data_IF_335707225514
#
_entry.id   IF_335707225514
#
_cell.length_a   1.000
_cell.length_b   1.000
_cell.length_c   1.000
_cell.angle_alpha   90.00
_cell.angle_beta   90.00
_cell.angle_gamma   90.00
#
_symmetry.space_group_name_H-M   'P 1'
#
loop_
_entity.id
_entity.type
_entity.pdbx_description
1 polymer ?
#
# COMPACT_ATOMS: atom_id res chain seq x y z
N UNK A 1 61.29 -75.22 -27.77
CA UNK A 1 62.06 -73.97 -26.85
C UNK A 1 61.56 -72.75 -27.38
N UNK A 2 61.36 -72.19 -25.62
CA UNK A 2 61.33 -71.03 -25.58
C UNK A 2 60.64 -69.83 -26.32
N UNK A 3 59.97 -68.95 -26.18
CA UNK A 3 59.52 -67.96 -24.76
C UNK A 3 58.35 -67.29 -25.17
N UNK A 4 57.40 -66.57 -24.19
CA UNK A 4 56.73 -65.46 -23.39
C UNK A 4 56.42 -64.65 -24.42
N UNK A 5 55.23 -63.73 -24.31
CA UNK A 5 54.69 -62.39 -23.11
C UNK A 5 53.29 -62.41 -23.61
N UNK A 6 52.29 -62.59 -22.31
CA UNK A 6 52.44 -61.57 -21.78
C UNK A 6 51.38 -60.21 -22.35
N UNK A 7 50.38 -60.23 -22.65
CA UNK A 7 49.35 -59.24 -21.84
C UNK A 7 49.35 -57.75 -22.24
N UNK A 8 48.19 -56.57 -22.67
CA UNK A 8 47.16 -56.48 -22.08
C UNK A 8 46.32 -55.53 -22.79
N UNK A 9 44.61 -55.39 -22.58
CA UNK A 9 44.08 -54.29 -22.93
C UNK A 9 43.50 -54.57 -24.40
N UNK A 10 42.29 -54.58 -25.02
CA UNK A 10 41.40 -53.11 -24.81
C UNK A 10 39.50 -53.97 -24.92
N UNK A 11 38.52 -54.41 -23.88
CA UNK A 11 37.41 -54.77 -24.23
C UNK A 11 36.64 -54.78 -23.02
N UNK A 12 36.59 -53.78 -22.49
CA UNK A 12 35.43 -53.49 -20.84
C UNK A 12 34.43 -53.19 -21.69
N UNK A 13 33.59 -54.49 -21.20
CA UNK A 13 31.80 -54.09 -20.35
C UNK A 13 32.05 -53.25 -19.68
N UNK A 14 31.58 -52.12 -19.38
CA UNK A 14 30.42 -51.40 -18.57
C UNK A 14 29.16 -52.10 -18.50
N UNK A 15 29.54 -53.05 -16.99
CA UNK A 15 28.21 -53.11 -16.08
C UNK A 15 27.44 -51.78 -15.56
N UNK A 16 25.92 -52.40 -15.85
CA UNK A 16 24.95 -51.66 -15.18
C UNK A 16 25.16 -51.65 -13.69
N UNK A 17 25.71 -50.44 -13.06
CA UNK A 17 25.42 -50.44 -11.62
C UNK A 17 25.73 -48.97 -11.02
N UNK A 18 24.88 -48.65 -10.19
CA UNK A 18 24.82 -47.30 -9.66
C UNK A 18 24.35 -45.78 -10.33
N UNK A 19 22.49 -45.81 -10.43
CA UNK A 19 22.64 -44.56 -10.39
C UNK A 19 22.25 -44.35 -8.77
N UNK A 20 23.26 -43.62 -8.48
CA UNK A 20 23.53 -42.69 -7.47
C UNK A 20 22.24 -41.65 -7.22
N UNK A 21 21.35 -42.26 -6.33
CA UNK A 21 20.33 -41.29 -6.19
C UNK A 21 20.82 -39.51 -5.19
N UNK A 22 21.93 -39.50 -4.88
CA UNK A 22 22.48 -38.28 -4.46
C UNK A 22 22.73 -37.13 -5.13
N UNK A 23 23.00 -37.89 -6.98
CA UNK A 23 22.95 -36.56 -7.36
C UNK A 23 21.90 -35.87 -8.25
N UNK A 24 21.52 -35.10 -6.87
CA UNK A 24 20.48 -34.52 -7.07
C UNK A 24 20.64 -33.73 -8.63
N UNK A 25 19.75 -33.66 -9.36
CA UNK A 25 19.98 -32.84 -10.71
C UNK A 25 20.30 -31.47 -10.33
N UNK A 26 21.42 -30.74 -10.48
CA UNK A 26 21.40 -29.58 -10.22
C UNK A 26 20.35 -28.75 -11.29
N UNK A 27 19.96 -29.06 -12.29
CA UNK A 27 18.67 -28.35 -13.05
C UNK A 27 17.58 -28.52 -12.56
N UNK A 28 17.00 -29.08 -11.52
CA UNK A 28 15.93 -29.14 -11.08
C UNK A 28 15.91 -28.33 -9.52
N UNK A 29 17.12 -28.60 -9.26
CA UNK A 29 17.79 -27.36 -7.99
C UNK A 29 17.47 -25.91 -8.55
N UNK A 30 18.03 -26.06 -9.58
CA UNK A 30 17.88 -24.63 -10.40
C UNK A 30 16.88 -23.76 -11.23
N UNK A 31 15.75 -24.88 -11.45
CA UNK A 31 14.72 -24.69 -12.18
C UNK A 31 13.47 -24.45 -10.37
N UNK A 32 13.89 -24.96 -9.64
CA UNK A 32 12.79 -25.02 -8.34
C UNK A 32 13.07 -23.65 -7.84
N UNK A 33 14.93 -22.99 -7.44
CA UNK A 33 15.18 -21.73 -7.08
C UNK A 33 14.44 -20.73 -8.31
N UNK A 34 14.66 -20.35 -9.51
CA UNK A 34 14.37 -19.88 -10.39
C UNK A 34 12.53 -19.53 -10.31
N UNK A 35 12.05 -20.93 -9.84
CA UNK A 35 10.20 -20.62 -9.99
C UNK A 35 9.90 -19.70 -8.49
N UNK A 36 10.81 -20.25 -7.68
CA UNK A 36 10.76 -19.45 -5.92
C UNK A 36 10.85 -18.24 -6.41
N UNK A 37 12.19 -17.90 -6.76
CA UNK A 37 12.31 -16.52 -7.11
C UNK A 37 11.32 -15.42 -8.02
N UNK A 38 10.74 -15.97 -9.08
CA UNK A 38 9.75 -16.00 -9.96
C UNK A 38 8.36 -15.61 -8.98
N UNK A 39 7.96 -16.49 -8.33
CA UNK A 39 6.67 -16.03 -7.40
C UNK A 39 6.85 -15.21 -6.69
N UNK A 40 7.63 -15.28 -5.77
CA UNK A 40 8.62 -13.94 -5.09
C UNK A 40 8.19 -12.64 -5.72
N UNK A 41 8.64 -12.72 -6.96
CA UNK A 41 8.49 -11.42 -7.61
C UNK A 41 7.45 -11.20 -8.24
N UNK A 42 6.74 -11.86 -7.99
CA UNK A 42 5.06 -11.60 -8.97
C UNK A 42 4.43 -10.86 -7.47
N UNK A 43 4.43 -11.76 -6.33
CA UNK A 43 4.16 -11.17 -4.99
C UNK A 43 4.32 -9.61 -4.59
N UNK A 44 5.60 -9.57 -4.57
CA UNK A 44 6.47 -7.83 -4.65
C UNK A 44 5.84 -7.39 -5.38
N UNK A 45 5.35 -7.11 -7.01
CA UNK A 45 4.60 -7.00 -8.08
C UNK A 45 3.05 -6.54 -7.49
N UNK A 46 2.63 -7.58 -6.68
CA UNK A 46 1.26 -7.27 -6.30
C UNK A 46 1.26 -6.50 -5.26
N UNK A 47 2.21 -6.71 -4.50
CA UNK A 47 1.68 -5.57 -3.16
C UNK A 47 2.22 -4.34 -3.54
N UNK A 48 3.34 -4.21 -4.45
CA UNK A 48 3.55 -2.84 -5.35
C UNK A 48 2.25 -2.19 -6.25
N UNK A 49 1.25 -2.73 -6.28
CA UNK A 49 0.12 -2.69 -7.41
C UNK A 49 -1.52 -2.00 -5.94
N UNK A 50 -1.27 -2.82 -4.88
CA UNK A 50 -1.99 -2.71 -4.37
C UNK A 50 -1.66 -1.55 -3.29
N UNK A 51 -0.51 -1.32 -2.52
CA UNK A 51 -0.15 0.20 -2.65
C UNK A 51 -0.41 1.29 -3.01
N UNK A 52 0.05 1.26 -4.99
CA UNK A 52 -0.22 2.42 -5.85
C UNK A 52 -1.56 2.62 -5.79
N UNK A 53 -2.64 1.25 -5.62
CA UNK A 53 -4.09 1.76 -5.48
C UNK A 53 -4.42 2.01 -3.82
N UNK A 54 -3.89 2.23 -2.83
CA UNK A 54 -4.36 2.75 -1.79
C UNK A 54 -3.84 3.85 -1.59
N UNK A 55 -2.46 4.44 -2.34
CA UNK A 55 -1.68 6.02 -2.28
C UNK A 55 -2.70 6.97 -3.09
N UNK A 56 -3.80 6.34 -3.95
CA UNK A 56 -4.70 6.78 -4.69
C UNK A 56 -5.67 6.95 -4.15
N UNK A 57 -6.29 6.15 -3.29
CA UNK A 57 -7.59 6.12 -2.73
C UNK A 57 -7.43 6.98 -1.36
N UNK A 58 -6.56 7.32 -0.61
CA UNK A 58 -5.81 8.19 -0.07
C UNK A 58 -6.06 10.02 -0.41
N UNK A 59 -5.18 9.65 -1.63
CA UNK A 59 -5.34 11.07 -2.20
C UNK A 59 -6.77 11.47 -2.63
N UNK A 60 -7.51 10.77 -2.66
CA UNK A 60 -8.54 10.78 -3.18
C UNK A 60 -9.48 11.50 -1.71
N UNK A 61 -8.98 10.80 -1.30
CA UNK A 61 -10.41 11.22 0.13
C UNK A 61 -9.05 12.57 0.77
N UNK A 62 -7.91 12.76 0.84
CA UNK A 62 -7.44 14.11 1.11
C UNK A 62 -8.36 15.15 0.43
N UNK A 63 -8.32 14.88 -0.77
CA UNK A 63 -8.63 15.86 -1.49
C UNK A 63 -10.18 16.51 -1.32
N UNK A 64 -11.14 15.13 -0.88
CA UNK A 64 -12.64 15.81 -0.54
C UNK A 64 -12.02 16.20 1.17
N UNK A 65 -11.40 15.63 2.07
CA UNK A 65 -11.29 16.73 3.02
C UNK A 65 -11.01 17.75 3.17
N UNK A 66 -10.25 18.18 2.20
CA UNK A 66 -9.79 19.57 1.91
C UNK A 66 -11.03 20.56 1.48
N UNK A 67 -12.21 20.19 0.46
CA UNK A 67 -13.04 20.65 0.34
C UNK A 67 -14.02 21.26 1.60
N UNK A 68 -14.44 19.87 2.09
CA UNK A 68 -15.11 19.66 3.55
C UNK A 68 -14.93 21.32 4.61
N UNK A 69 -13.46 20.89 4.63
CA UNK A 69 -12.68 21.81 5.23
C UNK A 69 -13.06 22.78 4.87
N UNK A 70 -12.87 23.37 3.42
CA UNK A 70 -13.04 25.00 2.85
C UNK A 70 -14.65 25.36 3.40
N UNK A 71 -15.46 24.38 3.14
CA UNK A 71 -17.05 24.24 3.08
C UNK A 71 -17.38 24.86 4.51
N UNK A 72 -16.76 24.42 5.46
CA UNK A 72 -16.73 24.49 7.11
C UNK A 72 -16.57 25.68 7.31
N UNK A 73 -15.22 26.40 7.03
CA UNK A 73 -14.95 27.27 7.03
C UNK A 73 -15.95 29.11 6.37
N UNK A 74 -16.17 28.47 5.28
CA UNK A 74 -17.10 29.47 4.79
C UNK A 74 -18.28 29.76 5.41
N UNK A 75 -19.12 28.56 5.73
CA UNK A 75 -20.01 28.41 6.81
C UNK A 75 -19.81 29.00 8.09
N UNK A 76 -18.69 28.38 8.72
CA UNK A 76 -18.27 29.39 9.94
C UNK A 76 -18.38 31.23 9.43
N UNK A 77 -18.16 31.26 8.41
CA UNK A 77 -17.69 32.66 8.34
C UNK A 77 -19.43 33.77 8.08
N UNK A 78 -20.05 32.63 7.53
CA UNK A 78 -21.17 33.14 7.00
C UNK A 78 -22.06 33.28 8.76
N UNK A 79 -21.94 32.08 9.45
CA UNK A 79 -22.79 32.05 10.64
C UNK A 79 -22.04 33.10 11.22
N UNK A 80 -20.60 33.51 11.78
CA UNK A 80 -20.54 34.69 12.30
C UNK A 80 -21.15 35.80 11.83
N UNK A 81 -21.16 36.37 10.29
CA UNK A 81 -21.74 37.76 9.63
C UNK A 81 -23.14 37.66 10.30
N UNK A 82 -23.94 36.50 10.17
CA UNK A 82 -25.09 36.86 10.90
C UNK A 82 -25.33 37.05 12.48
N UNK A 83 -24.45 36.48 13.33
CA UNK A 83 -24.65 36.93 14.67
C UNK A 83 -23.77 38.35 14.75
N UNK A 84 -23.33 38.95 13.78
CA UNK A 84 -22.24 40.32 13.85
C UNK A 84 -23.95 41.37 13.66
N UNK A 85 -24.46 40.92 12.41
CA UNK A 85 -25.83 41.24 12.14
C UNK A 85 -27.00 41.27 13.52
N UNK A 86 -27.45 40.13 13.47
CA UNK A 86 -28.37 40.09 15.22
C UNK A 86 -27.90 41.06 16.25
N UNK A 87 -26.58 40.93 16.77
CA UNK A 87 -26.21 42.39 17.49
C UNK A 87 -26.46 43.38 17.41
N UNK A 88 -26.12 43.53 15.83
CA UNK A 88 -26.31 45.37 15.47
C UNK A 88 -27.59 45.23 15.43
N UNK A 89 -28.72 45.03 14.97
CA UNK A 89 -30.27 45.07 15.17
C UNK A 89 -30.55 44.57 16.60
N UNK A 90 -30.36 44.27 17.51
CA UNK A 90 -30.52 43.97 18.81
C UNK A 90 -30.14 45.72 19.03
N UNK A 91 -29.02 46.14 18.92
CA UNK A 91 -28.75 47.37 19.24
C UNK A 91 -29.66 48.28 18.62
N UNK A 92 -30.26 48.12 17.30
CA UNK A 92 -31.11 48.88 16.61
C UNK A 92 -32.30 49.02 17.05
N UNK A 93 -32.44 48.11 18.35
CA UNK A 93 -33.89 48.35 18.44
C UNK A 93 -35.16 47.31 17.42
N UNK A 94 -34.45 46.49 17.02
CA UNK A 94 -35.33 45.61 15.68
C UNK A 94 -35.34 44.39 16.24
N UNK A 95 -35.70 43.66 17.63
CA UNK A 95 -35.80 42.17 18.22
C UNK A 95 -36.10 41.29 17.20
N UNK A 96 -36.59 41.28 16.10
CA UNK A 96 -37.38 40.74 15.42
C UNK A 96 -36.66 40.01 14.16
N UNK A 97 -35.86 41.26 13.76
CA UNK A 97 -35.29 41.07 12.90
C UNK A 97 -33.53 40.10 13.36
N UNK A 98 -33.32 40.23 14.57
CA UNK A 98 -32.31 40.06 15.03
C UNK A 98 -32.79 38.36 15.34
N UNK A 99 -33.71 37.81 16.03
CA UNK A 99 -34.27 36.82 16.68
C UNK A 99 -33.91 36.21 14.46
N UNK A 100 -34.00 36.93 13.74
CA UNK A 100 -34.23 35.86 12.46
C UNK A 100 -32.47 35.68 12.03
N UNK A 101 -31.82 37.04 12.27
CA UNK A 101 -30.70 36.43 11.94
C UNK A 101 -29.86 35.36 12.85
N UNK A 102 -30.49 35.65 14.09
CA UNK A 102 -29.77 34.59 14.92
C UNK A 102 -29.92 32.51 15.09
N UNK A 103 -31.36 32.65 14.30
CA UNK A 103 -31.55 31.44 13.72
C UNK A 103 -30.59 31.42 12.35
N UNK A 104 -30.94 32.40 11.72
CA UNK A 104 -30.03 31.98 10.09
C UNK A 104 -28.07 31.52 10.92
N UNK A 105 -27.60 32.21 11.38
CA UNK A 105 -26.36 31.91 12.09
C UNK A 105 -26.38 30.53 12.76
N UNK A 106 -27.58 29.94 13.12
CA UNK A 106 -27.35 28.75 14.08
C UNK A 106 -27.43 27.78 12.86
N UNK A 107 -28.05 27.68 12.08
CA UNK A 107 -28.97 27.34 10.42
C UNK A 107 -27.02 27.35 9.75
N UNK A 108 -25.62 28.24 9.65
CA UNK A 108 -24.98 28.03 8.70
C UNK A 108 -24.04 27.58 9.91
N UNK A 109 -24.10 27.54 11.12
CA UNK A 109 -23.32 26.63 12.36
C UNK A 109 -23.38 25.31 12.33
N UNK A 110 -24.84 25.05 12.03
CA UNK A 110 -24.76 23.60 11.91
C UNK A 110 -24.41 23.42 10.67
N UNK A 111 -24.28 23.77 9.15
CA UNK A 111 -23.69 23.46 8.30
C UNK A 111 -22.45 22.99 8.74
N UNK A 112 -21.58 23.99 9.04
CA UNK A 112 -20.40 24.23 9.37
C UNK A 112 -19.96 23.02 9.88
N UNK A 113 -20.57 22.31 11.41
CA UNK A 113 -20.28 21.46 11.81
C UNK A 113 -20.31 20.06 11.07
N UNK A 114 -21.09 19.88 10.41
CA UNK A 114 -21.52 19.21 9.67
C UNK A 114 -20.46 18.87 8.58
N UNK A 115 -20.04 19.88 7.80
CA UNK A 115 -18.76 19.48 6.36
C UNK A 115 -17.57 19.87 7.59
N UNK A 116 -17.18 20.35 8.76
CA UNK A 116 -16.13 19.52 9.38
C UNK A 116 -16.33 18.18 10.02
N UNK A 117 -17.52 17.47 10.23
CA UNK A 117 -17.31 16.23 10.50
C UNK A 117 -17.29 15.32 9.43
N UNK A 118 -17.32 15.49 8.30
CA UNK A 118 -17.18 15.10 6.95
C UNK A 118 -15.89 15.36 6.38
N UNK A 119 -15.07 16.03 6.99
CA UNK A 119 -13.70 16.57 6.74
C UNK A 119 -12.78 15.55 7.60
N UNK A 120 -13.43 15.75 8.71
CA UNK A 120 -12.28 14.65 9.71
C UNK A 120 -12.64 13.15 9.49
N UNK A 121 -13.65 12.43 8.63
CA UNK A 121 -14.24 11.13 8.03
C UNK A 121 -13.12 11.04 7.06
N UNK A 122 -12.88 11.95 6.16
CA UNK A 122 -12.18 11.65 4.94
C UNK A 122 -10.51 11.65 5.29
N UNK A 123 -10.32 12.79 6.25
CA UNK A 123 -8.89 12.17 6.85
C UNK A 123 -8.60 11.46 7.34
N UNK A 124 -9.43 10.56 8.30
CA UNK A 124 -9.14 9.24 8.76
C UNK A 124 -8.65 8.20 7.91
N UNK A 125 -10.09 8.38 6.78
CA UNK A 125 -10.01 7.35 6.01
C UNK A 125 -8.64 7.54 5.02
N UNK A 126 -7.99 8.95 4.82
CA UNK A 126 -6.73 8.70 4.18
C UNK A 126 -5.81 8.36 4.88
N UNK A 127 -5.85 8.09 6.35
CA UNK A 127 -4.89 7.71 7.22
C UNK A 127 -4.60 6.33 7.24
N UNK A 128 -5.82 5.89 6.80
CA UNK A 128 -5.99 4.08 6.69
C UNK A 128 -5.39 3.81 5.64
N UNK A 129 -5.86 4.29 4.25
CA UNK A 129 -5.41 3.86 2.50
C UNK A 129 -3.63 4.08 2.88
N UNK A 130 -3.17 5.34 4.16
CA UNK A 130 -1.99 5.71 4.15
C UNK A 130 -1.33 4.61 4.80
N UNK A 131 -1.84 4.05 6.06
CA UNK A 131 -1.09 2.57 6.76
C UNK A 131 -1.61 1.54 5.93
N UNK A 132 -2.54 1.33 5.01
CA UNK A 132 -2.30 0.02 4.21
C UNK A 132 -1.30 -0.26 3.37
N UNK A 133 -1.29 1.21 2.17
CA UNK A 133 -0.21 1.39 1.23
C UNK A 133 1.59 1.42 1.96
N UNK A 134 1.47 1.28 3.54
CA UNK A 134 2.92 1.33 3.82
C UNK A 134 3.30 0.18 4.46
N UNK A 135 2.20 -1.00 4.58
CA UNK A 135 2.23 -2.41 4.92
C UNK A 135 2.65 -2.91 3.83
N UNK A 136 1.79 -2.76 2.53
CA UNK A 136 1.99 -3.28 1.21
C UNK A 136 3.40 -3.09 0.53
N UNK A 137 3.83 -1.85 0.72
CA UNK A 137 5.08 -1.02 0.64
C UNK A 137 6.41 -2.31 1.39
N UNK A 138 5.98 -2.55 2.44
CA UNK A 138 7.05 -3.26 3.76
C UNK A 138 7.03 -4.85 3.43
N UNK A 139 5.98 -5.59 2.97
CA UNK A 139 5.67 -6.80 2.14
C UNK A 139 6.34 -6.95 1.32
N UNK A 140 6.01 -6.21 -0.19
CA UNK A 140 7.35 -5.96 -1.25
C UNK A 140 8.47 -6.02 -1.02
N UNK A 141 9.13 -4.94 -0.37
CA UNK A 141 10.44 -5.22 0.14
C UNK A 141 11.28 -6.11 0.88
N UNK A 142 10.41 -6.67 1.64
CA UNK A 142 11.37 -8.33 2.27
C UNK A 142 11.11 -9.20 1.08
N UNK A 143 10.18 -9.53 0.29
CA UNK A 143 9.80 -10.10 -0.91
C UNK A 143 11.05 -9.54 -1.67
N UNK A 144 11.57 -8.70 -2.09
CA UNK A 144 12.45 -8.30 -2.98
C UNK A 144 14.06 -8.59 -2.26
N UNK A 145 14.21 -7.94 -1.25
CA UNK A 145 15.27 -8.68 0.08
C UNK A 145 15.25 -10.14 0.20
N UNK A 146 14.25 -10.49 -0.16
CA UNK A 146 14.92 -12.13 0.03
C UNK A 146 14.92 -12.60 -1.30
N UNK A 147 14.37 -12.19 -2.45
CA UNK A 147 15.02 -12.61 -3.70
C UNK A 147 16.40 -12.64 -3.94
N UNK A 148 16.69 -11.32 -3.37
CA UNK A 148 18.35 -10.94 -3.92
C UNK A 148 19.12 -11.84 -2.65
N UNK A 149 18.77 -12.09 -1.78
CA UNK A 149 20.17 -12.84 -0.71
C UNK A 149 19.87 -14.52 -1.32
N UNK A 150 18.71 -15.11 -1.78
CA UNK A 150 18.45 -15.99 -2.59
C UNK A 150 19.46 -16.06 -3.75
N UNK A 151 19.17 -15.04 -5.03
CA UNK A 151 20.49 -15.23 -6.08
C UNK A 151 21.48 -14.90 -5.40
N UNK A 152 22.53 -14.36 -4.18
CA UNK A 152 23.39 -14.10 -3.67
C UNK A 152 23.99 -15.30 -3.16
N UNK A 153 23.14 -16.45 -2.67
CA UNK A 153 23.84 -17.31 -2.36
C UNK A 153 24.22 -18.55 -2.99
N UNK A 154 23.25 -18.55 -4.69
CA UNK A 154 23.46 -19.11 -5.56
C UNK A 154 24.44 -18.74 -6.52
N UNK A 155 25.20 -17.32 -6.04
CA UNK A 155 26.68 -17.33 -6.57
C UNK A 155 27.66 -17.44 -6.31
N UNK A 156 27.69 -18.16 -4.72
CA UNK A 156 28.90 -18.65 -4.39
C UNK A 156 29.31 -20.10 -4.82
#
# INVERSE_FOLDING_TARGET
MTDSSWDDYVGTTPDQSATDPTAGDPSAADASATADSSATLDDAGSDLSDAGTDLGDAAGSQSWASWDQATADDQSASAQSYLDAANTDMAGGSPDLAAQDLADAGMYGDAAASSQASADNYSSSTDASLSDASGDLGDASADLSSVDTSASDASE
#
